data_IF_553104720725
#
_entry.id   IF_553104720725
#
_cell.length_a   1.000
_cell.length_b   1.000
_cell.length_c   1.000
_cell.angle_alpha   90.00
_cell.angle_beta   90.00
_cell.angle_gamma   90.00
#
_symmetry.space_group_name_H-M   'P 1'
#
loop_
_entity.id
_entity.type
_entity.pdbx_description
1 polymer ?
#
# COMPACT_ATOMS: atom_id res chain seq x y z
N UNK A 1 -1.97 10.95 -9.39
CA UNK A 1 -0.52 12.09 -8.79
C UNK A 1 -1.34 12.11 -7.31
N UNK A 2 -0.49 11.84 -6.24
CA UNK A 2 -1.27 12.20 -4.61
C UNK A 2 -0.56 13.41 -4.02
N UNK A 3 -0.88 14.42 -3.73
CA UNK A 3 -0.31 15.25 -2.88
C UNK A 3 -0.76 15.76 -1.71
N UNK A 4 0.04 15.75 -0.22
CA UNK A 4 -0.50 15.76 1.22
C UNK A 4 0.43 16.96 1.45
N UNK A 5 -0.54 17.88 1.93
CA UNK A 5 0.25 19.09 2.45
C UNK A 5 -0.17 19.84 3.69
N UNK A 6 0.51 19.47 4.70
CA UNK A 6 0.66 19.89 6.08
C UNK A 6 -0.31 19.14 7.18
N UNK A 7 -0.65 17.85 6.52
CA UNK A 7 -1.72 16.94 6.90
C UNK A 7 -0.86 16.97 8.72
N UNK A 8 -2.16 17.27 9.64
CA UNK A 8 -2.32 17.26 10.71
C UNK A 8 -3.22 15.86 11.42
N UNK A 9 -3.46 15.26 12.30
CA UNK A 9 -4.12 14.29 13.10
C UNK A 9 -3.84 13.99 14.48
N UNK A 10 -5.09 13.76 15.30
CA UNK A 10 -4.92 13.99 16.58
C UNK A 10 -6.29 12.38 16.66
N UNK A 11 -5.72 11.64 17.90
CA UNK A 11 -6.54 11.11 18.52
C UNK A 11 -6.69 10.76 19.79
N UNK A 12 -7.70 11.79 20.14
CA UNK A 12 -7.91 12.60 21.68
C UNK A 12 -6.97 13.69 21.85
N UNK A 13 -6.22 13.86 22.70
CA UNK A 13 -5.30 14.67 22.86
C UNK A 13 -3.61 14.50 22.35
N UNK A 14 -3.47 13.36 21.84
CA UNK A 14 -2.26 12.58 21.10
C UNK A 14 -2.10 13.11 19.95
N UNK A 15 -1.39 13.99 19.72
CA UNK A 15 -0.91 14.54 18.12
C UNK A 15 0.19 12.95 17.19
N UNK A 16 -0.93 12.32 16.43
CA UNK A 16 -0.16 11.18 15.69
C UNK A 16 0.26 11.58 14.42
N UNK A 17 -0.11 12.54 13.15
CA UNK A 17 0.52 13.61 12.30
C UNK A 17 0.60 14.68 12.41
N UNK A 18 2.02 15.27 12.18
CA UNK A 18 2.69 16.41 12.73
C UNK A 18 2.76 16.86 11.53
N UNK A 19 2.02 17.55 10.79
CA UNK A 19 2.62 18.68 9.56
C UNK A 19 3.00 17.82 8.66
N UNK A 20 2.45 16.92 8.01
CA UNK A 20 3.21 15.72 6.94
C UNK A 20 3.36 16.13 5.38
N UNK A 21 4.04 16.52 5.00
CA UNK A 21 4.37 16.61 3.36
C UNK A 21 4.69 15.33 2.84
N UNK A 22 4.39 15.20 1.48
CA UNK A 22 4.28 13.42 0.78
C UNK A 22 3.56 13.68 -0.41
N UNK A 23 4.40 13.87 -1.39
CA UNK A 23 4.02 13.31 -3.20
C UNK A 23 4.42 12.33 -3.71
N UNK A 24 3.53 11.77 -4.35
CA UNK A 24 3.44 10.50 -4.70
C UNK A 24 3.15 10.73 -6.47
N UNK A 25 3.95 10.90 -6.83
CA UNK A 25 4.01 11.20 -8.85
C UNK A 25 3.44 9.64 -9.43
N UNK A 26 3.13 10.33 -10.38
CA UNK A 26 2.28 8.99 -11.35
C UNK A 26 3.32 8.24 -12.14
N UNK A 27 2.66 6.86 -11.93
CA UNK A 27 3.21 5.51 -12.24
C UNK A 27 4.62 5.63 -11.36
N UNK A 28 4.46 5.99 -10.20
CA UNK A 28 6.14 5.62 -9.27
C UNK A 28 5.29 4.59 -8.23
N UNK A 29 6.29 3.94 -7.44
CA UNK A 29 6.50 3.06 -6.20
C UNK A 29 6.88 3.65 -5.18
N UNK A 30 5.87 4.55 -3.98
CA UNK A 30 6.39 5.61 -3.10
C UNK A 30 6.25 4.68 -2.04
N UNK A 31 7.60 4.46 -1.19
CA UNK A 31 7.15 3.51 0.35
C UNK A 31 7.38 4.43 1.33
N UNK A 32 6.60 4.27 2.30
CA UNK A 32 6.41 4.61 3.88
C UNK A 32 7.09 3.83 4.49
N UNK A 33 7.83 4.01 5.51
CA UNK A 33 8.91 3.34 6.52
C UNK A 33 8.71 4.10 7.62
N UNK A 34 9.34 3.12 8.62
CA UNK A 34 9.63 4.42 9.81
C UNK A 34 9.31 2.78 11.04
N UNK A 35 9.55 2.65 12.17
CA UNK A 35 9.01 2.55 13.51
C UNK A 35 7.59 2.34 13.65
N UNK A 36 7.60 0.75 14.10
CA UNK A 36 5.95 0.78 14.79
C UNK A 36 5.69 1.89 15.44
N UNK A 37 3.91 2.48 15.33
CA UNK A 37 3.41 3.13 15.81
C UNK A 37 3.59 4.89 15.40
N UNK A 38 4.28 5.03 14.61
CA UNK A 38 5.27 6.12 14.10
C UNK A 38 3.75 6.87 13.19
N UNK A 39 3.02 6.20 12.93
CA UNK A 39 1.88 6.79 12.40
C UNK A 39 1.25 6.47 11.08
N UNK A 40 2.44 5.73 9.88
CA UNK A 40 2.15 4.96 8.20
C UNK A 40 1.30 4.72 8.49
N UNK A 41 0.05 4.04 9.44
CA UNK A 41 -1.57 3.37 8.67
C UNK A 41 -2.12 4.33 9.25
N UNK A 42 -2.11 5.14 9.88
CA UNK A 42 -2.92 6.40 10.32
C UNK A 42 -2.55 7.54 9.44
N UNK A 43 -1.34 7.58 8.21
CA UNK A 43 -1.23 8.41 7.38
C UNK A 43 -2.37 8.27 6.18
N UNK A 44 -1.95 6.48 5.79
CA UNK A 44 -2.77 5.58 4.91
C UNK A 44 -4.44 6.00 5.10
N UNK A 45 -4.51 5.85 6.05
CA UNK A 45 -6.41 5.53 6.97
C UNK A 45 -6.61 6.99 6.66
N UNK A 46 -5.90 8.16 6.26
CA UNK A 46 -6.80 9.60 6.33
C UNK A 46 -6.50 9.57 4.44
N UNK A 47 -5.21 9.24 3.56
CA UNK A 47 -4.82 9.75 2.56
C UNK A 47 -6.21 8.75 1.40
N UNK A 48 -6.77 7.94 2.19
CA UNK A 48 -7.82 7.11 2.00
C UNK A 48 -9.19 7.63 2.02
N UNK A 49 -9.27 8.54 3.03
CA UNK A 49 -10.43 8.62 3.42
C UNK A 49 -11.49 7.76 4.59
N UNK A 50 -10.97 6.80 5.58
CA UNK A 50 -11.07 6.47 6.31
C UNK A 50 -11.12 7.16 7.72
N UNK A 51 -10.18 7.91 8.19
CA UNK A 51 -10.12 8.72 8.66
C UNK A 51 -10.07 10.05 8.70
N UNK A 52 -10.89 11.18 9.35
CA UNK A 52 -11.00 12.88 8.50
C UNK A 52 -9.86 12.98 9.56
N UNK A 53 -9.12 14.31 8.85
CA UNK A 53 -7.85 15.06 9.54
C UNK A 53 -8.83 16.35 9.84
N UNK A 54 -7.35 16.79 10.93
CA UNK A 54 -7.82 17.87 11.57
C UNK A 54 -7.51 19.33 10.64
N UNK A 55 -6.01 19.29 9.65
CA UNK A 55 -5.85 20.48 8.93
C UNK A 55 -4.98 20.07 7.94
N UNK A 56 -4.52 20.41 7.39
CA UNK A 56 -4.04 20.23 5.76
C UNK A 56 -4.76 19.82 4.61
N UNK A 57 -4.13 19.99 3.49
CA UNK A 57 -4.89 18.93 2.57
C UNK A 57 -4.62 17.68 1.66
N UNK A 58 -5.19 16.82 1.17
CA UNK A 58 -5.22 15.85 0.74
C UNK A 58 -5.51 16.24 -1.01
N UNK A 59 -4.64 16.08 -1.99
CA UNK A 59 -5.03 16.65 -3.43
C UNK A 59 -5.04 15.26 -3.99
N UNK A 60 -5.40 14.51 -5.27
CA UNK A 60 -5.64 13.51 -6.03
C UNK A 60 -6.00 14.05 -7.64
N UNK A 61 -5.04 14.07 -8.51
CA UNK A 61 -5.33 14.58 -9.57
C UNK A 61 -5.65 16.30 -9.75
N UNK A 62 -5.31 16.71 -8.82
CA UNK A 62 -5.52 17.96 -8.83
C UNK A 62 -6.62 18.62 -8.23
N UNK A 63 -7.75 17.57 -7.77
CA UNK A 63 -8.82 17.85 -6.82
C UNK A 63 -8.66 17.38 -5.24
N UNK A 64 -9.26 18.24 -4.41
CA UNK A 64 -9.26 17.67 -2.84
C UNK A 64 -10.13 16.58 -2.84
N UNK A 65 -8.90 15.66 -1.79
CA UNK A 65 -10.11 14.49 -1.26
C UNK A 65 -11.56 14.48 -0.73
N UNK A 66 -11.60 15.74 -0.21
CA UNK A 66 -13.05 16.10 -0.15
C UNK A 66 -13.84 16.21 -1.11
N UNK A 67 -13.90 16.74 -1.66
CA UNK A 67 -14.72 16.87 -3.17
C UNK A 67 -14.81 15.67 -3.95
N UNK A 68 -14.58 14.66 -3.58
CA UNK A 68 -14.39 13.43 -4.67
C UNK A 68 -15.88 12.37 -4.11
N UNK A 69 -16.85 11.98 -4.85
CA UNK A 69 -17.86 11.23 -4.34
C UNK A 69 -17.46 9.79 -4.11
N UNK A 70 -18.03 9.21 -3.23
CA UNK A 70 -17.36 8.12 -2.34
C UNK A 70 -16.84 7.02 -4.05
N UNK A 71 -17.76 6.93 -4.79
CA UNK A 71 -18.00 5.84 -6.06
C UNK A 71 -16.79 6.38 -7.03
N UNK A 72 -16.51 7.98 -7.40
CA UNK A 72 -15.31 8.18 -8.17
C UNK A 72 -14.06 8.14 -7.38
N UNK A 73 -13.65 8.45 -6.13
CA UNK A 73 -12.53 7.99 -5.77
C UNK A 73 -12.52 6.48 -5.41
N UNK A 74 -13.49 5.48 -5.54
CA UNK A 74 -13.25 3.88 -5.39
C UNK A 74 -12.48 3.53 -6.69
N UNK A 75 -13.48 4.38 -7.91
CA UNK A 75 -12.84 4.07 -9.20
C UNK A 75 -11.35 4.68 -9.58
N UNK A 76 -10.58 5.77 -8.58
CA UNK A 76 -9.31 6.32 -8.92
C UNK A 76 -8.13 5.01 -8.30
N UNK A 77 -9.07 5.03 -6.72
CA UNK A 77 -8.02 4.26 -5.69
C UNK A 77 -8.47 2.90 -5.11
N UNK A 78 -7.73 2.09 -5.05
CA UNK A 78 -7.80 0.71 -4.59
C UNK A 78 -6.85 0.34 -3.18
N UNK A 79 -7.44 -0.37 -2.52
CA UNK A 79 -6.80 0.04 -1.23
C UNK A 79 -6.89 -1.31 -0.66
N UNK A 80 -5.33 -1.91 -0.22
CA UNK A 80 -5.43 -2.89 1.01
C UNK A 80 -4.90 -2.65 2.49
N UNK A 81 -5.86 -2.28 2.85
CA UNK A 81 -5.99 -2.21 4.62
C UNK A 81 -5.27 -2.97 5.49
N UNK A 82 -4.00 -2.80 6.19
CA UNK A 82 -3.74 -3.92 7.14
C UNK A 82 -4.61 -5.21 7.80
N UNK A 83 -5.84 -4.78 8.41
CA UNK A 83 -6.88 -5.98 8.85
C UNK A 83 -8.17 -6.15 8.57
N UNK A 84 -9.20 -6.79 7.56
CA UNK A 84 -10.43 -7.15 7.75
C UNK A 84 -10.62 -8.10 8.22
N UNK A 85 -10.96 -7.82 9.36
CA UNK A 85 -12.44 -8.59 10.08
C UNK A 85 -13.63 -9.34 8.76
N UNK A 86 -13.48 -10.02 8.38
CA UNK A 86 -14.89 -10.77 7.69
C UNK A 86 -15.33 -11.75 8.44
N UNK A 87 -16.49 -11.55 8.96
CA UNK A 87 -17.27 -12.34 9.43
C UNK A 87 -18.40 -13.26 8.88
N UNK A 88 -18.24 -13.26 7.91
CA UNK A 88 -19.54 -13.74 6.73
C UNK A 88 -18.28 -15.31 6.06
N UNK A 89 -18.79 -15.73 5.38
CA UNK A 89 -18.48 -16.92 4.80
C UNK A 89 -18.53 -16.55 3.11
N UNK A 90 -17.73 -15.86 2.54
CA UNK A 90 -17.49 -16.03 1.30
C UNK A 90 -16.18 -17.06 0.88
N UNK A 91 -16.83 -17.15 -0.79
CA UNK A 91 -15.55 -17.62 -1.33
C UNK A 91 -14.56 -16.93 -1.73
N UNK A 92 -13.12 -17.17 -2.20
CA UNK A 92 -12.34 -16.36 -3.06
C UNK A 92 -12.72 -15.59 -3.67
N UNK A 93 -13.71 -16.31 -4.91
CA UNK A 93 -14.24 -15.33 -6.33
C UNK A 93 -14.93 -14.22 -5.60
N UNK A 94 -16.15 -14.55 -4.53
CA UNK A 94 -16.87 -13.57 -4.37
C UNK A 94 -15.97 -11.96 -3.51
N UNK A 95 -14.89 -12.54 -2.82
CA UNK A 95 -14.25 -11.65 -2.27
C UNK A 95 -13.28 -10.70 -3.30
N UNK A 96 -12.66 -11.35 -4.45
CA UNK A 96 -11.93 -10.62 -5.28
C UNK A 96 -13.27 -9.79 -6.03
N UNK A 97 -14.25 -10.33 -6.37
CA UNK A 97 -15.49 -9.61 -7.25
C UNK A 97 -16.25 -8.50 -6.02
N UNK A 98 -15.66 -8.21 -4.95
CA UNK A 98 -16.21 -7.06 -4.54
C UNK A 98 -15.19 -5.69 -4.96
N UNK A 99 -14.01 -6.15 -5.49
CA UNK A 99 -13.13 -5.23 -6.32
C UNK A 99 -13.89 -4.47 -7.18
N UNK A 100 -14.58 -5.24 -7.88
CA UNK A 100 -15.53 -4.85 -9.07
C UNK A 100 -16.29 -3.73 -8.29
N UNK A 101 -16.94 -3.70 -7.20
CA UNK A 101 -18.65 -3.07 -7.03
C UNK A 101 -18.29 -1.47 -7.38
N UNK A 102 -17.18 -0.55 -7.72
CA UNK A 102 -16.98 0.72 -8.17
C UNK A 102 -17.65 0.97 -9.38
N UNK A 103 -17.55 -0.49 -10.26
CA UNK A 103 -17.59 -0.41 -11.62
C UNK A 103 -18.75 -1.17 -12.32
N UNK A 104 -19.36 -1.55 -11.42
CA UNK A 104 -20.81 -2.23 -11.68
C UNK A 104 -21.80 -2.16 -12.73
N UNK A 105 -21.67 -0.57 -12.74
CA UNK A 105 -22.65 0.20 -13.83
C UNK A 105 -21.92 0.18 -15.36
N UNK A 106 -20.56 -0.18 -15.48
CA UNK A 106 -20.02 -0.05 -16.72
C UNK A 106 -19.42 -1.08 -17.81
N UNK A 107 -19.50 -2.18 -17.24
CA UNK A 107 -18.88 -3.80 -17.39
C UNK A 107 -19.72 -4.74 -17.40
N UNK A 108 -20.38 -5.57 -19.02
CA UNK A 108 -21.16 -6.59 -19.16
C UNK A 108 -20.01 -7.62 -17.87
N UNK A 109 -21.01 -9.13 -17.75
CA UNK A 109 -20.81 -9.49 -16.73
C UNK A 109 -19.43 -10.27 -17.52
N UNK A 110 -19.12 -10.62 -18.91
CA UNK A 110 -18.13 -11.56 -19.31
C UNK A 110 -16.92 -10.53 -18.99
N UNK A 111 -16.78 -9.37 -19.06
CA UNK A 111 -15.34 -8.51 -18.63
C UNK A 111 -15.16 -8.44 -17.16
N UNK A 112 -16.52 -8.63 -16.33
CA UNK A 112 -16.33 -8.35 -14.73
C UNK A 112 -15.56 -10.02 -14.33
N UNK A 113 -15.87 -10.52 -14.83
CA UNK A 113 -15.54 -12.19 -14.64
C UNK A 113 -13.93 -12.35 -15.35
N UNK A 114 -13.78 -11.76 -16.73
CA UNK A 114 -12.46 -11.54 -16.92
C UNK A 114 -11.53 -11.59 -15.80
N UNK A 115 -11.72 -9.73 -15.75
CA UNK A 115 -10.83 -9.32 -14.70
C UNK A 115 -10.86 -10.33 -13.40
N UNK A 116 -11.67 -10.54 -12.95
CA UNK A 116 -11.77 -11.26 -11.62
C UNK A 116 -10.40 -12.82 -11.34
N UNK A 117 -11.21 -13.38 -12.65
CA UNK A 117 -10.48 -14.51 -13.11
C UNK A 117 -8.72 -14.15 -13.09
N UNK A 118 -8.27 -13.25 -13.48
CA UNK A 118 -6.81 -12.71 -14.24
C UNK A 118 -6.40 -12.05 -12.89
N UNK A 119 -7.36 -11.66 -12.01
CA UNK A 119 -6.50 -10.98 -10.60
C UNK A 119 -6.10 -12.28 -9.99
N UNK A 120 -7.13 -13.48 -9.85
CA UNK A 120 -6.79 -14.41 -9.36
C UNK A 120 -5.67 -15.30 -9.29
N UNK A 121 -5.55 -15.26 -10.63
CA UNK A 121 -4.48 -16.01 -11.32
C UNK A 121 -3.34 -14.90 -11.21
N UNK A 122 -2.72 -14.03 -11.40
CA UNK A 122 -1.75 -12.99 -10.57
C UNK A 122 -1.42 -13.22 -9.39
N UNK A 123 -2.09 -13.90 -8.46
CA UNK A 123 -1.04 -14.31 -7.02
C UNK A 123 -1.71 -15.85 -6.93
N UNK A 124 -2.00 -16.62 -8.20
CA UNK A 124 -1.61 -17.84 -7.67
C UNK A 124 -2.80 -18.22 -6.72
N UNK A 125 -4.15 -17.85 -6.77
CA UNK A 125 -5.31 -18.15 -6.25
C UNK A 125 -6.51 -19.39 -7.20
N UNK A 126 -6.11 -19.09 -8.39
CA UNK A 126 -7.57 -19.49 -9.30
C UNK A 126 -7.84 -20.95 -9.17
N UNK A 127 -7.27 -21.75 -8.85
CA UNK A 127 -7.92 -23.55 -8.39
C UNK A 127 -8.25 -23.40 -6.63
N UNK A 128 -8.36 -21.79 -6.06
CA UNK A 128 -8.95 -21.87 -4.92
C UNK A 128 -10.44 -21.12 -4.81
N UNK A 129 -10.68 -20.45 -6.20
CA UNK A 129 -11.80 -19.45 -5.81
C UNK A 129 -13.13 -20.21 -5.24
N UNK A 130 -13.71 -21.38 -5.53
CA UNK A 130 -14.93 -21.37 -5.04
C UNK A 130 -14.30 -22.04 -3.56
N UNK A 131 -13.24 -22.14 -2.53
CA UNK A 131 -12.96 -22.36 -1.64
C UNK A 131 -13.37 -20.95 -0.45
N UNK A 132 -13.77 -21.54 0.98
CA UNK A 132 -14.34 -20.22 1.98
C UNK A 132 -13.08 -19.60 2.16
N UNK A 133 -13.46 -18.28 2.36
CA UNK A 133 -11.93 -17.36 2.04
C UNK A 133 -11.76 -17.87 4.07
N UNK A 134 -12.25 -18.26 4.85
CA UNK A 134 -12.63 -18.39 6.39
C UNK A 134 -11.26 -19.73 6.43
N UNK A 135 -11.15 -20.52 5.58
CA UNK A 135 -10.40 -21.39 5.83
C UNK A 135 -9.06 -21.59 4.92
N UNK A 136 -8.21 -20.25 4.71
CA UNK A 136 -7.18 -20.33 4.50
C UNK A 136 -6.03 -19.62 5.30
N UNK A 137 -5.20 -19.90 4.70
CA UNK A 137 -3.93 -19.31 5.99
C UNK A 137 -3.97 -17.84 5.60
N UNK A 138 -3.01 -17.40 6.59
CA UNK A 138 -2.75 -15.96 6.70
C UNK A 138 -2.30 -15.35 4.95
N UNK A 139 -1.34 -16.10 4.70
CA UNK A 139 -0.70 -15.84 3.50
C UNK A 139 -1.55 -16.03 2.10
N UNK A 140 -2.69 -16.73 2.14
CA UNK A 140 -3.70 -17.40 1.06
C UNK A 140 -4.66 -15.92 0.97
N UNK A 141 -5.35 -15.90 2.40
CA UNK A 141 -5.92 -14.56 2.78
C UNK A 141 -5.50 -13.37 2.10
N UNK A 142 -4.00 -12.79 2.34
CA UNK A 142 -3.35 -12.07 2.00
C UNK A 142 -3.41 -11.83 0.24
N UNK A 143 -3.06 -12.55 0.06
CA UNK A 143 -2.98 -12.83 -1.59
C UNK A 143 -4.37 -12.99 -2.46
N UNK A 144 -5.49 -13.21 -2.15
CA UNK A 144 -6.94 -12.71 -2.36
C UNK A 144 -7.17 -11.88 -2.29
N UNK A 145 -7.04 -10.75 -0.92
CA UNK A 145 -7.43 -8.88 -0.56
C UNK A 145 -6.32 -8.50 -2.04
N UNK A 146 -5.45 -8.87 -1.92
CA UNK A 146 -4.42 -8.01 -3.02
C UNK A 146 -4.35 -8.67 -4.68
N UNK A 147 -5.88 -9.91 -4.83
CA UNK A 147 -6.49 -9.87 -5.88
C UNK A 147 -7.71 -9.03 -6.16
N UNK A 148 -8.21 -8.70 -5.09
CA UNK A 148 -9.28 -7.65 -4.89
C UNK A 148 -8.61 -6.91 -5.23
N UNK A 149 -7.68 -5.90 -4.59
CA UNK A 149 -7.38 -4.98 -5.01
C UNK A 149 -6.91 -4.60 -6.10
N UNK A 150 -6.43 -5.49 -7.04
CA UNK A 150 -5.86 -5.33 -8.49
C UNK A 150 -6.94 -5.60 -9.41
N UNK A 151 -8.41 -6.32 -8.82
CA UNK A 151 -9.74 -6.45 -9.71
C UNK A 151 -10.32 -5.29 -9.60
N UNK A 152 -9.86 -4.29 -8.96
CA UNK A 152 -10.84 -2.79 -8.92
C UNK A 152 -10.57 -2.04 -9.71
N UNK A 153 -8.96 -2.13 -10.55
CA UNK A 153 -8.44 -1.67 -11.66
C UNK A 153 -8.55 -0.12 -11.45
N UNK A 154 -8.41 0.59 -10.17
CA UNK A 154 -7.99 2.20 -10.50
C UNK A 154 -6.27 2.52 -10.60
N UNK A 155 -6.28 3.46 -10.83
CA UNK A 155 -4.79 4.15 -10.96
C UNK A 155 -4.11 3.82 -10.02
N UNK A 156 -4.27 4.08 -8.74
CA UNK A 156 -3.93 4.37 -7.70
C UNK A 156 -4.24 2.82 -6.78
N UNK A 157 -2.86 2.49 -6.32
CA UNK A 157 -2.83 1.52 -5.02
C UNK A 157 -2.21 1.56 -4.10
N UNK A 158 -2.90 1.82 -2.73
CA UNK A 158 -2.93 1.83 -1.44
C UNK A 158 -2.36 0.58 -0.50
N UNK A 159 -1.04 0.54 -0.22
CA UNK A 159 -1.48 -0.80 0.22
C UNK A 159 -0.48 -0.89 2.14
N UNK A 160 -1.21 -1.02 2.54
CA UNK A 160 -0.64 -1.24 4.14
C UNK A 160 -0.11 -2.37 4.78
N UNK A 161 1.15 -2.86 4.48
CA UNK A 161 1.75 -3.98 4.84
C UNK A 161 1.40 -5.18 4.00
N UNK A 162 2.01 -4.68 2.51
CA UNK A 162 1.46 -5.73 1.93
C UNK A 162 1.75 -7.41 1.97
N UNK A 163 3.14 -7.26 2.51
CA UNK A 163 4.07 -8.62 2.57
C UNK A 163 3.51 -9.19 3.95
N UNK A 164 2.80 -9.05 4.68
CA UNK A 164 3.08 -9.33 6.27
C UNK A 164 2.66 -10.59 5.83
N UNK A 165 2.88 -11.65 6.77
CA UNK A 165 2.14 -13.04 6.78
C UNK A 165 2.46 -13.92 5.47
N UNK A 166 3.75 -13.51 4.59
CA UNK A 166 3.49 -13.87 3.28
C UNK A 166 5.33 -14.57 3.34
N UNK A 167 5.20 -15.83 3.33
CA UNK A 167 6.40 -16.23 2.90
C UNK A 167 7.16 -15.67 1.80
N UNK A 168 8.73 -15.60 1.82
CA UNK A 168 9.65 -14.99 1.33
C UNK A 168 9.23 -15.18 0.15
N UNK A 169 8.91 -15.78 -0.55
CA UNK A 169 8.86 -16.33 -2.04
C UNK A 169 7.29 -15.60 -2.52
N UNK A 170 6.40 -15.26 -2.13
CA UNK A 170 4.87 -14.96 -1.96
C UNK A 170 5.28 -13.30 -1.79
N UNK A 171 6.26 -13.08 -1.09
CA UNK A 171 6.97 -11.42 -0.45
C UNK A 171 7.03 -11.03 -2.32
N UNK A 172 8.57 -11.41 -2.57
CA UNK A 172 9.03 -11.18 -3.80
C UNK A 172 7.86 -11.13 -4.78
N UNK A 173 7.19 -11.73 -5.12
CA UNK A 173 6.09 -12.60 -6.22
C UNK A 173 4.77 -11.08 -6.13
N UNK A 174 4.36 -10.53 -5.11
CA UNK A 174 3.70 -10.25 -4.71
C UNK A 174 4.38 -8.28 -5.39
N UNK A 175 5.73 -8.37 -4.72
CA UNK A 175 6.08 -6.75 -4.92
C UNK A 175 6.47 -6.64 -6.42
N UNK A 176 6.63 -7.92 -7.08
CA UNK A 176 6.97 -7.72 -8.77
C UNK A 176 5.75 -7.85 -9.56
N UNK A 177 5.15 -8.56 -9.10
CA UNK A 177 3.36 -8.08 -9.12
C UNK A 177 2.60 -6.91 -9.39
N UNK A 178 2.81 -6.04 -8.01
CA UNK A 178 2.48 -4.93 -8.13
C UNK A 178 3.26 -3.78 -8.50
N UNK A 179 4.82 -4.09 -8.47
CA UNK A 179 5.45 -2.95 -9.90
C UNK A 179 5.42 -3.52 -10.90
N UNK A 180 4.64 -4.84 -11.93
CA UNK A 180 4.44 -4.74 -13.48
C UNK A 180 3.29 -3.69 -13.49
N UNK A 181 2.54 -3.60 -12.56
CA UNK A 181 1.15 -2.81 -12.96
C UNK A 181 1.67 -1.56 -13.70
N UNK A 182 2.41 -1.20 -13.37
CA UNK A 182 2.93 0.73 -13.18
C UNK A 182 2.30 1.46 -13.05
N UNK A 183 1.32 1.05 -11.91
CA UNK A 183 0.02 2.29 -11.51
C UNK A 183 0.80 2.95 -10.26
N UNK A 184 0.39 3.87 -9.72
CA UNK A 184 0.52 4.90 -9.00
C UNK A 184 0.55 4.36 -7.70
N UNK A 185 1.60 4.13 -7.08
CA UNK A 185 1.63 2.87 -6.08
C UNK A 185 1.86 3.78 -4.50
N UNK A 186 1.29 3.90 -3.29
CA UNK A 186 2.06 4.29 -1.94
C UNK A 186 1.57 2.91 -0.86
N UNK A 187 2.80 2.25 -0.37
CA UNK A 187 3.09 1.34 0.53
C UNK A 187 3.45 1.60 1.33
N UNK A 188 3.28 0.90 2.60
CA UNK A 188 3.99 0.76 3.88
C UNK A 188 4.53 -0.63 4.18
N UNK A 189 5.89 0.17 4.00
CA UNK A 189 6.64 -1.45 4.04
C UNK A 189 7.67 -1.69 5.06
N UNK A 190 7.38 -2.44 5.91
CA UNK A 190 8.27 -2.66 7.06
C UNK A 190 9.87 -3.34 6.40
N UNK A 191 10.08 -4.11 5.81
CA UNK A 191 11.57 -4.59 5.60
C UNK A 191 12.09 -3.67 4.66
N UNK A 192 13.23 -3.17 4.94
CA UNK A 192 14.12 -2.02 4.50
C UNK A 192 14.71 -2.74 3.06
N UNK A 193 14.84 -4.00 2.77
CA UNK A 193 15.72 -4.11 1.79
C UNK A 193 14.27 -4.49 0.60
N UNK A 194 13.08 -4.91 1.17
CA UNK A 194 12.33 -4.87 -0.09
C UNK A 194 12.33 -3.37 -0.80
N UNK A 195 11.75 -2.45 0.46
CA UNK A 195 11.10 -0.96 0.25
C UNK A 195 12.72 -0.52 -0.66
N UNK A 196 14.20 -0.74 -0.55
CA UNK A 196 14.93 -0.32 -1.47
C UNK A 196 14.83 -1.28 -2.72
N UNK A 197 14.41 -2.49 -3.20
CA UNK A 197 14.61 -3.24 -3.99
C UNK A 197 13.44 -2.89 -5.38
N UNK A 198 12.81 -2.13 -4.51
CA UNK A 198 10.92 -2.08 -4.95
C UNK A 198 10.26 -0.30 -5.54
N UNK A 199 10.77 0.31 -3.89
CA UNK A 199 10.60 1.69 -4.36
C UNK A 199 11.39 2.50 -5.46
N UNK A 200 10.78 3.49 -5.65
CA UNK A 200 11.25 4.58 -6.44
C UNK A 200 11.45 5.56 -5.98
N UNK A 201 10.80 6.16 -4.53
CA UNK A 201 11.11 6.97 -3.64
C UNK A 201 10.51 6.89 -1.96
N UNK A 202 11.16 7.21 -1.30
CA UNK A 202 11.27 6.43 0.01
C UNK A 202 10.26 7.82 1.18
N UNK A 203 9.85 7.42 1.71
CA UNK A 203 9.35 8.47 2.87
C UNK A 203 9.94 7.69 4.32
N UNK A 204 10.51 8.30 5.33
CA UNK A 204 11.05 7.73 7.03
C UNK A 204 10.34 8.81 7.56
N UNK A 205 9.28 7.93 8.49
CA UNK A 205 9.08 8.48 9.30
C UNK A 205 9.19 8.24 11.00
N UNK A 206 8.99 9.28 11.91
CA UNK A 206 9.48 8.82 13.18
C UNK A 206 8.57 10.20 13.50
N UNK A 207 7.97 9.75 15.20
CA UNK A 207 6.67 10.52 15.84
C UNK A 207 6.23 11.21 15.17
N UNK A 208 5.53 10.99 14.23
CA UNK A 208 4.13 11.64 13.49
C UNK A 208 4.54 12.45 12.45
N UNK A 209 6.58 12.48 12.08
CA UNK A 209 6.47 13.79 10.95
C UNK A 209 7.98 12.24 9.88
N UNK A 210 7.85 13.47 8.45
CA UNK A 210 8.62 12.89 7.95
C UNK A 210 10.36 13.33 8.45
N UNK A 211 10.66 12.45 8.63
CA UNK A 211 11.78 12.98 9.15
C UNK A 211 13.49 12.71 7.68
N UNK A 212 13.07 11.88 7.04
CA UNK A 212 13.85 11.91 5.74
C UNK A 212 12.92 11.48 4.62
N UNK A 213 13.75 11.78 3.15
CA UNK A 213 12.61 11.33 2.22
C UNK A 213 13.62 10.79 0.87
N UNK A 214 13.63 10.57 -0.23
CA UNK A 214 14.39 10.69 -0.93
C UNK A 214 14.74 9.40 -2.30
N UNK A 215 15.83 8.81 -2.62
CA UNK A 215 15.26 7.53 -3.07
C UNK A 215 15.81 6.83 -2.51
N UNK A 216 15.71 5.29 -2.77
CA UNK A 216 16.47 4.32 -1.89
C UNK A 216 17.77 4.69 -1.86
N UNK A 217 19.12 5.13 -2.46
CA UNK A 217 20.35 5.74 -2.39
C UNK A 217 20.90 6.64 -1.73
N UNK A 218 19.58 7.52 -1.37
CA UNK A 218 19.31 9.04 -0.55
C UNK A 218 18.72 8.61 1.07
N UNK A 219 18.12 7.97 1.39
CA UNK A 219 17.68 7.14 2.17
C UNK A 219 18.21 6.58 3.26
N UNK A 220 18.62 5.43 2.32
CA UNK A 220 19.03 4.03 3.24
C UNK A 220 20.62 4.08 3.29
N UNK A 221 21.18 5.12 4.39
CA UNK A 221 22.22 5.67 4.71
C UNK A 221 22.42 5.13 5.98
N UNK A 222 23.58 4.80 6.70
CA UNK A 222 23.81 4.08 8.10
C UNK A 222 23.29 5.71 9.07
N UNK A 223 23.42 7.07 8.93
CA UNK A 223 22.95 7.84 10.16
C UNK A 223 21.40 7.92 9.85
N UNK A 224 21.12 8.06 8.50
CA UNK A 224 18.73 8.08 8.85
C UNK A 224 18.72 6.92 8.56
N UNK A 225 19.29 5.84 8.96
CA UNK A 225 19.02 4.29 9.85
C UNK A 225 18.71 4.76 11.08
N UNK A 226 20.21 4.83 11.76
CA UNK A 226 20.01 5.57 13.21
C UNK A 226 19.18 6.42 13.21
N UNK A 227 18.88 7.26 12.65
CA UNK A 227 18.20 8.38 13.20
C UNK A 227 16.60 8.21 13.11
N UNK A 228 16.28 7.25 12.14
CA UNK A 228 14.46 6.82 11.99
C UNK A 228 14.42 5.36 12.57
N UNK A 229 15.10 4.59 13.47
CA UNK A 229 14.86 3.36 13.76
C UNK A 229 15.92 3.18 14.97
N UNK A 230 16.27 3.88 15.10
CA UNK A 230 17.74 3.77 16.46
C UNK A 230 18.57 2.56 16.36
N UNK A 231 18.72 2.07 15.39
CA UNK A 231 19.64 0.39 15.35
C UNK A 231 20.68 1.01 14.22
N UNK A 232 21.87 0.36 14.58
CA UNK A 232 23.22 0.27 13.81
C UNK A 232 22.97 -0.43 12.63
N UNK A 233 23.45 -0.59 11.34
CA UNK A 233 23.52 -1.58 10.30
C UNK A 233 24.96 -0.87 9.66
N UNK A 234 24.92 -1.91 8.81
CA UNK A 234 26.31 -1.70 7.03
C UNK A 234 25.39 -1.74 6.18
N UNK A 235 25.92 -0.88 5.23
CA UNK A 235 25.20 -0.36 3.50
C UNK A 235 26.48 -1.49 3.15
N UNK A 236 25.42 -2.35 2.12
CA UNK A 236 26.13 -2.81 0.96
C UNK A 236 25.45 -2.19 0.12
N UNK A 237 25.98 -2.72 -1.43
CA UNK A 237 25.39 -2.57 -3.02
C UNK A 237 24.62 -4.06 -3.09
N UNK A 238 23.52 -3.92 -3.36
CA UNK A 238 22.82 -4.96 -4.16
C UNK A 238 23.49 -5.79 -5.65
N UNK A 239 24.26 -6.59 -5.78
CA UNK A 239 25.30 -6.83 -6.75
C UNK A 239 24.40 -7.23 -7.71
N UNK A 240 23.29 -7.25 -8.25
CA UNK A 240 22.17 -7.11 -9.17
C UNK A 240 21.85 -5.98 -9.60
N UNK A 241 21.34 -5.01 -8.25
CA UNK A 241 20.62 -4.12 -8.89
C UNK A 241 21.57 -2.65 -8.66
N UNK A 242 22.82 -2.73 -8.32
CA UNK A 242 23.26 -1.69 -7.87
C UNK A 242 22.51 -1.12 -6.38
N UNK A 243 21.37 -1.01 -5.89
CA UNK A 243 20.48 -1.01 -4.69
C UNK A 243 21.13 -0.93 -3.21
N UNK A 244 20.77 0.06 -2.24
CA UNK A 244 21.38 -0.40 -1.12
C UNK A 244 20.91 -1.51 -0.60
N UNK A 245 21.83 -2.13 0.10
CA UNK A 245 21.23 -3.55 0.85
C UNK A 245 21.30 -3.29 2.23
N UNK A 246 20.51 -3.72 3.09
CA UNK A 246 20.92 -3.11 4.57
C UNK A 246 20.80 -4.45 5.39
N UNK A 247 22.03 -4.23 5.66
CA UNK A 247 22.74 -5.55 7.15
C UNK A 247 22.76 -4.97 8.47
N UNK A 248 21.79 -6.00 9.67
CA UNK A 248 22.28 -5.34 10.65
C UNK A 248 22.78 -6.42 11.55
#
# INVERSE_FOLDING_TARGET
MIEVKGLEYSIEDKKILKDIFLTVKEKKFVGVIGANGCGKSTLLKNIYRFLKYESGKIIIDNIEISDYKSKALAKKMAVLAQKQNMNFDFTVEEIVEMGRYAHQESLFASEKEGLVEEALESVGMKEMKKRSFLTLSGGEMQRVLIARALAQDSDILILDEPTNHLDIKYQIQIMELVKKTKKTILAVIHDMNIASSYCDYIYGMKKGKIEIEGKPEEVFTRENIKKVFEVECEIAKHPKTDRPLIIF
#
